data_IF_681107447635
#
_entry.id   IF_681107447635
#
_cell.length_a   1.000
_cell.length_b   1.000
_cell.length_c   1.000
_cell.angle_alpha   90.00
_cell.angle_beta   90.00
_cell.angle_gamma   90.00
#
_symmetry.space_group_name_H-M   'P 1'
#
loop_
_entity.id
_entity.type
_entity.pdbx_description
1 polymer ?
#
# COMPACT_ATOMS: atom_id res chain seq x y z
N UNK A 1 13.15 3.89 -14.38
CA UNK A 1 11.78 3.27 -13.90
C UNK A 1 11.91 3.87 -12.09
N UNK A 2 10.78 4.41 -11.70
CA UNK A 2 10.86 5.29 -10.29
C UNK A 2 9.71 4.58 -9.22
N UNK A 3 10.46 4.46 -8.09
CA UNK A 3 9.73 3.67 -6.88
C UNK A 3 9.48 5.12 -5.89
N UNK A 4 8.55 4.60 -5.15
CA UNK A 4 8.37 5.23 -4.17
C UNK A 4 7.72 4.53 -3.06
N UNK A 5 8.73 4.64 -1.87
CA UNK A 5 8.49 4.11 -1.08
C UNK A 5 7.79 4.93 0.35
N UNK A 6 5.89 4.28 0.35
CA UNK A 6 5.32 5.17 1.32
C UNK A 6 5.92 5.63 2.73
N UNK A 7 7.07 5.13 3.32
CA UNK A 7 7.48 5.08 4.59
C UNK A 7 6.92 4.59 5.23
N UNK A 8 7.92 3.91 6.61
CA UNK A 8 6.97 3.36 7.38
C UNK A 8 6.24 4.40 8.04
N UNK A 9 5.30 4.52 8.13
CA UNK A 9 3.90 5.46 8.96
C UNK A 9 4.59 6.42 9.97
N UNK A 10 5.15 7.82 9.46
CA UNK A 10 5.73 8.20 10.71
C UNK A 10 4.48 8.09 11.95
N UNK A 11 5.40 7.40 12.76
CA UNK A 11 4.10 7.40 14.11
C UNK A 11 3.68 8.77 14.18
N UNK A 12 2.49 8.96 13.63
CA UNK A 12 1.88 10.96 14.37
C UNK A 12 1.68 10.72 15.25
N UNK A 13 2.43 11.81 16.42
CA UNK A 13 2.51 11.70 17.67
C UNK A 13 0.80 11.43 18.42
N UNK A 14 -0.37 11.78 17.79
CA UNK A 14 -1.37 11.53 18.09
C UNK A 14 -1.66 9.51 18.40
N UNK A 15 -1.32 8.98 17.29
CA UNK A 15 -1.12 7.80 17.11
C UNK A 15 -0.72 7.16 18.17
N UNK A 16 0.28 7.14 18.30
CA UNK A 16 1.37 6.65 19.68
C UNK A 16 0.85 7.48 21.31
N UNK A 17 -0.20 8.48 20.75
CA UNK A 17 -0.77 9.20 22.14
C UNK A 17 -1.75 8.43 22.84
N UNK A 18 -2.50 7.70 21.48
CA UNK A 18 -3.76 7.04 21.74
C UNK A 18 -3.08 5.63 22.24
N UNK A 19 -2.30 5.15 21.76
CA UNK A 19 -1.58 3.52 22.17
C UNK A 19 -1.68 3.83 23.51
N UNK A 20 -0.61 5.07 23.90
CA UNK A 20 -0.44 5.44 25.34
C UNK A 20 -1.64 5.16 26.64
N UNK A 21 -2.77 5.91 25.87
CA UNK A 21 -4.39 6.18 26.95
C UNK A 21 -5.16 4.75 27.01
N UNK A 22 -5.03 3.90 25.75
CA UNK A 22 -5.63 2.69 25.34
C UNK A 22 -4.50 1.77 26.42
N UNK A 23 -3.10 1.89 26.53
CA UNK A 23 -2.30 1.08 27.34
C UNK A 23 -2.64 1.76 28.92
N UNK A 24 -2.62 2.90 29.13
CA UNK A 24 -3.18 3.39 30.86
C UNK A 24 -4.59 3.17 31.53
N UNK A 25 -5.96 3.03 30.24
CA UNK A 25 -7.13 2.77 30.26
C UNK A 25 -7.26 1.37 30.74
N UNK A 26 -6.05 0.15 29.98
CA UNK A 26 -5.87 -1.11 30.30
C UNK A 26 -5.69 -1.24 31.78
N UNK A 27 -4.39 -0.86 31.80
CA UNK A 27 -3.57 -0.93 33.56
C UNK A 27 -4.64 -0.52 34.48
N UNK A 28 -5.36 0.38 33.84
CA UNK A 28 -6.69 1.29 35.17
C UNK A 28 -7.59 0.30 35.03
N UNK A 29 -8.00 -0.55 34.56
CA UNK A 29 -9.42 -1.31 34.06
C UNK A 29 -8.96 -2.70 34.43
N UNK A 30 -7.31 -3.07 34.60
CA UNK A 30 -7.07 -4.40 34.81
C UNK A 30 -7.22 -5.27 35.63
N UNK A 31 -7.92 -4.45 37.00
CA UNK A 31 -7.81 -5.31 38.12
C UNK A 31 -9.32 -5.56 37.87
N UNK A 32 -10.21 -4.84 37.64
CA UNK A 32 -11.82 -4.92 37.52
C UNK A 32 -12.26 -6.22 36.46
N UNK A 33 -11.35 -5.77 34.93
CA UNK A 33 -11.38 -6.88 34.44
C UNK A 33 -10.70 -8.19 34.70
N UNK A 34 -10.10 -8.87 35.31
CA UNK A 34 -9.61 -9.76 35.70
C UNK A 34 -10.67 -10.46 36.64
N UNK A 35 -11.51 -9.17 37.98
CA UNK A 35 -12.13 -9.87 38.64
C UNK A 35 -13.30 -10.23 37.98
N UNK A 36 -13.64 -9.70 37.15
CA UNK A 36 -15.22 -9.85 36.13
C UNK A 36 -14.55 -10.90 35.51
N UNK A 37 -13.61 -11.31 34.81
CA UNK A 37 -13.38 -12.44 34.56
C UNK A 37 -13.35 -13.89 34.89
N UNK A 38 -12.56 -13.41 35.94
CA UNK A 38 -12.53 -14.20 37.45
C UNK A 38 -13.87 -14.85 38.13
N UNK A 39 -14.69 -14.48 38.15
CA UNK A 39 -16.08 -14.29 39.02
C UNK A 39 -17.10 -15.18 37.94
N UNK A 40 -16.44 -15.39 36.11
CA UNK A 40 -17.41 -15.90 35.13
C UNK A 40 -16.74 -17.02 34.57
N UNK A 41 -15.63 -16.96 34.63
CA UNK A 41 -14.91 -18.64 34.04
C UNK A 41 -13.73 -19.18 34.77
N UNK A 42 -13.48 -18.51 36.02
CA UNK A 42 -12.63 -19.56 36.78
C UNK A 42 -11.39 -18.81 36.92
N UNK A 43 -10.35 -18.80 38.13
CA UNK A 43 -9.09 -18.09 38.08
C UNK A 43 -8.00 -17.82 36.85
N UNK A 44 -8.04 -19.68 35.80
CA UNK A 44 -7.30 -20.06 35.26
C UNK A 44 -7.65 -19.48 33.69
N UNK A 45 -8.44 -19.54 33.31
CA UNK A 45 -9.19 -19.37 32.06
C UNK A 45 -9.12 -17.46 32.35
N UNK A 46 -9.04 -16.99 32.96
CA UNK A 46 -8.99 -15.09 33.10
C UNK A 46 -7.80 -14.67 32.56
N UNK A 47 -6.64 -15.69 33.47
CA UNK A 47 -4.99 -15.06 32.84
C UNK A 47 -5.03 -15.59 31.87
N UNK A 48 -5.23 -16.86 30.95
CA UNK A 48 -5.35 -17.23 29.61
C UNK A 48 -6.19 -15.99 28.71
N UNK A 49 -7.22 -15.96 28.56
CA UNK A 49 -8.37 -14.98 28.28
C UNK A 49 -7.08 -13.41 28.34
N UNK A 50 -6.82 -13.08 29.16
CA UNK A 50 -6.40 -11.59 29.11
C UNK A 50 -4.74 -11.69 28.45
N UNK A 51 -4.08 -13.13 28.71
CA UNK A 51 -3.18 -12.77 27.93
C UNK A 51 -3.03 -13.04 26.50
N UNK A 52 -4.08 -13.64 26.07
CA UNK A 52 -4.63 -13.44 24.26
C UNK A 52 -4.73 -12.40 23.95
N UNK A 53 -5.81 -11.69 24.61
CA UNK A 53 -5.90 -9.79 24.39
C UNK A 53 -4.57 -9.00 24.46
N UNK A 54 -3.39 -8.98 25.51
CA UNK A 54 -2.69 -8.41 25.13
C UNK A 54 -1.59 -8.81 23.95
N UNK A 55 -1.31 -10.35 24.20
CA UNK A 55 -0.93 -10.82 22.38
C UNK A 55 -1.62 -10.48 21.20
N UNK A 56 -2.77 -10.46 21.52
CA UNK A 56 -3.53 -9.50 20.04
C UNK A 56 -3.82 -8.35 19.86
N UNK A 57 -3.17 -7.89 20.86
CA UNK A 57 -3.22 -6.55 20.87
C UNK A 57 -1.97 -5.86 20.75
N UNK A 58 -0.82 -6.30 20.73
CA UNK A 58 0.76 -6.36 20.61
C UNK A 58 1.04 -6.84 19.30
N UNK A 59 0.31 -7.72 18.92
CA UNK A 59 0.51 -8.15 17.20
C UNK A 59 -0.72 -7.43 16.75
N UNK A 60 -1.21 -7.17 16.74
CA UNK A 60 -2.38 -5.69 16.23
C UNK A 60 -1.23 -4.63 15.80
N UNK A 61 -0.87 -3.87 16.91
CA UNK A 61 -0.06 -2.43 16.84
C UNK A 61 1.16 -3.06 16.06
N UNK A 62 1.91 -4.55 15.94
CA UNK A 62 2.86 -4.72 15.13
C UNK A 62 2.64 -4.62 13.53
N UNK A 63 1.44 -5.23 13.35
CA UNK A 63 0.84 -5.31 12.17
C UNK A 63 0.23 -4.15 11.20
N UNK A 64 0.13 -3.64 11.93
CA UNK A 64 -0.53 -2.09 11.91
C UNK A 64 0.42 -0.86 11.31
N UNK A 65 1.98 -1.33 11.88
CA UNK A 65 3.16 -0.40 11.99
C UNK A 65 3.99 -0.70 11.02
N UNK A 66 3.87 -2.40 10.93
CA UNK A 66 4.80 -3.13 10.07
C UNK A 66 4.47 -2.51 8.20
N UNK A 67 3.08 -2.60 8.16
CA UNK A 67 2.45 -2.27 6.60
C UNK A 67 3.19 -1.25 6.23
N UNK A 68 4.15 -1.75 5.22
CA UNK A 68 4.79 -0.38 4.71
C UNK A 68 4.36 -0.97 2.80
N UNK A 69 3.67 -0.21 1.82
CA UNK A 69 3.28 -0.13 0.55
C UNK A 69 4.80 1.01 -0.19
N UNK A 70 5.50 -0.19 -1.13
CA UNK A 70 6.21 0.48 -2.03
C UNK A 70 5.53 0.15 -3.49
N UNK A 71 5.14 1.49 -3.97
CA UNK A 71 5.00 1.39 -5.17
C UNK A 71 6.30 1.51 -6.28
N UNK A 72 6.04 0.68 -7.41
CA UNK A 72 7.04 1.28 -8.79
C UNK A 72 6.52 1.09 -9.88
N UNK A 73 6.66 1.65 -11.11
CA UNK A 73 6.48 2.17 -12.06
C UNK A 73 7.32 2.74 -13.04
N UNK A 74 7.11 1.96 -13.94
CA UNK A 74 8.40 1.34 -15.16
C UNK A 74 8.27 2.49 -16.62
N UNK A 75 7.99 3.70 -16.26
CA UNK A 75 7.98 4.77 -17.01
C UNK A 75 9.19 4.96 -18.47
N UNK A 76 9.97 4.16 -18.41
CA UNK A 76 11.44 4.89 -19.10
C UNK A 76 10.88 3.30 -20.17
N UNK A 77 10.66 3.66 -21.40
CA UNK A 77 10.98 2.41 -22.66
C UNK A 77 12.52 2.11 -22.28
N UNK A 78 12.60 1.05 -22.99
CA UNK A 78 14.47 0.49 -23.09
C UNK A 78 15.24 1.66 -23.43
N UNK A 79 16.50 2.00 -22.92
CA UNK A 79 17.02 3.25 -23.24
C UNK A 79 18.95 1.80 -24.24
N UNK A 80 19.10 2.27 -24.75
CA UNK A 80 20.09 1.86 -25.73
C UNK A 80 21.33 2.46 -25.14
N UNK A 81 21.88 2.14 -24.20
CA UNK A 81 23.35 2.60 -23.90
C UNK A 81 24.14 2.32 -24.37
N UNK A 82 25.48 2.74 -24.86
CA UNK A 82 26.63 2.63 -25.87
C UNK A 82 27.22 1.96 -24.49
N UNK A 83 27.83 0.69 -24.70
CA UNK A 83 29.05 -0.10 -23.74
C UNK A 83 30.29 0.08 -24.51
N UNK A 84 31.32 0.82 -24.02
CA UNK A 84 32.54 1.06 -24.66
C UNK A 84 33.39 -0.27 -24.46
N UNK A 85 33.01 -1.37 -23.85
CA UNK A 85 33.65 -2.61 -23.23
C UNK A 85 33.44 -3.17 -25.01
N UNK A 86 32.43 -3.26 -26.03
CA UNK A 86 31.89 -3.68 -26.51
C UNK A 86 31.45 -3.16 -27.98
N UNK A 87 31.98 -1.89 -27.86
CA UNK A 87 31.77 -1.06 -28.85
C UNK A 87 30.21 -0.96 -29.48
N UNK A 88 29.48 -1.23 -29.20
CA UNK A 88 28.02 -1.54 -29.43
C UNK A 88 26.96 -0.73 -28.32
N UNK A 89 25.39 -0.35 -28.80
CA UNK A 89 24.42 0.08 -28.09
C UNK A 89 23.95 -1.45 -27.46
N UNK A 90 23.65 -1.39 -26.23
CA UNK A 90 23.40 -2.57 -25.72
C UNK A 90 22.11 -1.73 -24.97
N UNK A 91 20.72 -3.07 -25.40
CA UNK A 91 19.44 -2.34 -24.53
C UNK A 91 19.68 -2.53 -23.02
N UNK A 92 19.57 -1.34 -22.27
CA UNK A 92 19.02 -1.60 -21.17
C UNK A 92 17.46 -2.72 -20.74
N UNK A 93 17.74 -3.87 -20.22
CA UNK A 93 16.39 -4.59 -20.50
C UNK A 93 16.09 -4.10 -18.46
N UNK A 94 15.07 -3.97 -18.44
CA UNK A 94 14.16 -3.48 -17.38
C UNK A 94 13.84 -5.08 -16.83
N UNK A 95 13.58 -4.81 -15.33
CA UNK A 95 12.52 -5.94 -14.89
C UNK A 95 11.81 -6.53 -15.26
N UNK A 96 10.84 -5.64 -15.69
CA UNK A 96 9.54 -5.32 -16.14
C UNK A 96 9.01 -4.31 -17.25
N UNK A 97 7.94 -4.42 -18.18
CA UNK A 97 8.10 -3.76 -19.04
C UNK A 97 7.24 -2.04 -18.94
N UNK A 98 7.47 -1.47 -19.78
CA UNK A 98 7.15 0.20 -19.73
C UNK A 98 5.37 0.37 -19.47
N UNK A 99 5.33 0.81 -18.93
CA UNK A 99 3.59 1.19 -18.43
C UNK A 99 3.26 0.15 -17.16
N UNK A 100 4.22 -0.87 -16.86
CA UNK A 100 3.99 -1.71 -15.50
C UNK A 100 4.19 -1.05 -14.45
N UNK A 101 2.75 -1.19 -13.29
CA UNK A 101 2.76 -0.48 -12.46
C UNK A 101 2.75 -1.59 -11.39
N UNK A 102 3.31 -1.83 -10.24
CA UNK A 102 3.51 -2.70 -9.11
C UNK A 102 3.71 -2.12 -7.57
N UNK A 103 2.87 -2.91 -7.18
CA UNK A 103 2.57 -2.66 -5.43
C UNK A 103 3.01 -4.12 -4.65
N UNK A 104 4.12 -3.63 -3.73
CA UNK A 104 4.67 -4.60 -2.81
C UNK A 104 4.44 -3.93 -1.70
N UNK A 105 4.25 -5.27 -1.11
CA UNK A 105 4.19 -5.04 0.86
C UNK A 105 5.39 -5.08 1.60
N UNK A 106 5.93 -4.10 1.84
CA UNK A 106 7.19 -4.70 2.60
C UNK A 106 6.71 -4.87 4.24
N UNK A 107 7.16 -6.37 4.04
CA UNK A 107 7.48 -7.18 5.91
C UNK A 107 9.01 -7.79 5.70
N UNK A 108 9.07 -6.42 6.93
CA UNK A 108 10.60 -7.27 7.29
C UNK A 108 11.74 -7.31 6.46
N UNK A 109 11.95 -6.09 5.28
CA UNK A 109 12.79 -5.91 4.65
C UNK A 109 12.36 -7.24 3.34
N UNK A 110 11.54 -7.74 3.26
CA UNK A 110 10.56 -8.84 2.14
C UNK A 110 9.80 -7.99 1.50
N UNK A 111 9.86 -7.53 0.24
CA UNK A 111 8.73 -7.11 -0.44
C UNK A 111 8.05 -8.23 -0.80
N UNK A 112 6.22 -8.65 -0.37
CA UNK A 112 5.63 -9.43 -1.13
C UNK A 112 4.71 -8.86 -1.89
N UNK A 113 4.86 -9.27 -3.85
CA UNK A 113 3.75 -8.56 -4.58
C UNK A 113 2.79 -8.64 -4.68
N UNK A 114 2.10 -7.51 -4.12
CA UNK A 114 0.52 -7.36 -3.72
C UNK A 114 -0.11 -7.68 -5.24
N UNK A 115 -0.22 -6.57 -6.18
CA UNK A 115 -0.16 -6.49 -7.48
C UNK A 115 0.61 -6.02 -8.34
N UNK A 116 0.77 -6.57 -9.37
CA UNK A 116 0.81 -5.85 -10.61
C UNK A 116 0.28 -5.41 -11.84
N UNK A 117 0.08 -4.19 -12.50
CA UNK A 117 -0.74 -3.53 -13.49
C UNK A 117 -0.13 -3.64 -14.72
N UNK A 118 0.00 -3.79 -15.79
CA UNK A 118 0.37 -3.93 -17.05
C UNK A 118 -0.34 -2.61 -17.77
N UNK A 119 0.78 -2.20 -19.00
CA UNK A 119 0.32 -1.18 -19.76
C UNK A 119 -1.05 -1.41 -20.03
N UNK A 120 -1.20 -2.22 -21.11
CA UNK A 120 -2.69 -2.69 -21.92
C UNK A 120 -3.74 -2.76 -20.80
N UNK A 121 -3.73 -3.38 -19.20
CA UNK A 121 -4.65 -2.64 -18.30
C UNK A 121 -4.84 -1.20 -17.09
N UNK A 122 -3.78 -0.83 -17.58
CA UNK A 122 -3.94 0.84 -17.32
C UNK A 122 -5.04 1.31 -18.19
N UNK A 123 -5.84 2.30 -17.41
CA UNK A 123 -7.21 2.76 -17.79
C UNK A 123 -7.55 4.31 -17.15
N UNK A 124 -6.93 4.43 -16.30
CA UNK A 124 -7.26 5.89 -15.37
C UNK A 124 -5.90 5.80 -14.54
N UNK A 125 -5.86 7.39 -14.17
CA UNK A 125 -5.29 7.62 -12.96
C UNK A 125 -6.14 9.26 -11.97
N UNK A 126 -6.77 8.92 -10.79
CA UNK A 126 -7.95 9.59 -10.31
C UNK A 126 -7.59 10.26 -9.25
N UNK A 127 -7.17 11.51 -9.04
CA UNK A 127 -6.90 12.53 -8.06
C UNK A 127 -8.42 12.34 -6.58
N UNK A 128 -7.78 12.60 -5.55
CA UNK A 128 -8.46 12.35 -4.19
C UNK A 128 -10.18 12.76 -4.55
N UNK A 129 -9.70 14.29 -5.32
CA UNK A 129 -10.99 15.07 -5.69
C UNK A 129 -12.04 14.25 -6.84
N UNK A 130 -11.38 13.44 -7.22
CA UNK A 130 -11.93 13.31 -8.75
C UNK A 130 -12.42 12.15 -8.62
N UNK A 131 -12.35 11.23 -7.17
CA UNK A 131 -12.86 9.76 -7.38
C UNK A 131 -14.23 9.59 -7.52
N UNK A 132 -15.15 10.77 -7.14
CA UNK A 132 -16.55 10.37 -7.50
C UNK A 132 -16.82 9.51 -8.89
N UNK A 133 -16.07 9.77 -9.71
CA UNK A 133 -16.84 9.29 -10.81
C UNK A 133 -16.07 7.63 -10.81
N UNK A 134 -15.58 6.85 -10.06
CA UNK A 134 -15.34 5.45 -9.75
C UNK A 134 -15.84 4.94 -8.42
N UNK A 135 -16.42 5.58 -7.65
CA UNK A 135 -17.06 5.26 -6.58
C UNK A 135 -17.85 3.58 -6.74
N UNK A 136 -18.56 3.04 -7.64
CA UNK A 136 -19.06 1.40 -7.51
C UNK A 136 -17.99 0.65 -7.59
N UNK A 137 -16.78 0.97 -8.64
CA UNK A 137 -15.50 0.12 -8.38
C UNK A 137 -14.82 -0.70 -7.82
N UNK A 138 -14.93 -2.20 -7.65
CA UNK A 138 -14.26 -3.26 -7.31
C UNK A 138 -12.68 -2.79 -6.77
N UNK A 139 -12.57 -2.04 -5.14
CA UNK A 139 -11.42 -1.23 -5.11
C UNK A 139 -10.35 -1.92 -3.76
N UNK A 140 -8.97 -2.15 -4.41
CA UNK A 140 -8.30 -2.88 -3.51
C UNK A 140 -7.35 -1.97 -2.66
N UNK A 141 -6.95 -1.51 -1.40
CA UNK A 141 -6.64 -0.65 -0.57
C UNK A 141 -5.14 -1.08 -0.29
N UNK A 142 -4.11 -0.74 -1.17
CA UNK A 142 -2.54 -0.67 -0.68
C UNK A 142 -1.82 1.02 -0.50
N UNK A 143 -2.91 1.14 1.07
CA UNK A 143 -2.42 2.26 1.55
C UNK A 143 -2.24 2.60 3.12
N UNK A 144 -1.91 2.96 4.18
CA UNK A 144 -1.41 3.12 5.10
C UNK A 144 -2.46 4.39 5.84
N UNK A 145 -2.55 5.48 4.70
CA UNK A 145 -3.34 6.77 5.25
C UNK A 145 -4.72 6.74 4.89
N UNK A 146 -5.52 7.67 4.86
CA UNK A 146 -6.81 7.52 5.29
C UNK A 146 -7.36 7.30 3.35
N UNK A 147 -8.27 6.68 3.82
CA UNK A 147 -8.42 6.09 2.32
C UNK A 147 -9.40 7.46 1.51
N UNK A 148 -10.05 8.52 2.26
CA UNK A 148 -10.47 9.45 1.51
C UNK A 148 -9.33 10.45 1.00
N UNK A 149 -8.04 10.75 0.91
CA UNK A 149 -6.89 11.28 0.41
C UNK A 149 -6.18 10.44 -0.67
N UNK A 150 -6.64 9.68 -1.01
CA UNK A 150 -5.45 8.74 -1.72
C UNK A 150 -6.07 9.15 -3.08
N UNK A 151 -4.98 8.46 -4.08
CA UNK A 151 -5.70 8.40 -5.59
C UNK A 151 -6.23 7.08 -5.87
N UNK A 152 -6.97 6.74 -6.77
CA UNK A 152 -7.20 5.46 -7.59
C UNK A 152 -6.70 5.59 -8.68
N UNK A 153 -6.08 4.30 -9.09
CA UNK A 153 -5.49 3.67 -10.28
C UNK A 153 -6.83 2.97 -10.78
N UNK A 154 -7.46 3.14 -12.35
CA UNK A 154 -8.27 2.03 -12.39
C UNK A 154 -7.51 1.65 -13.64
N UNK A 155 -7.84 0.62 -13.58
CA UNK A 155 -7.59 -0.39 -14.80
C UNK A 155 -8.51 -1.83 -14.69
N UNK A 156 -8.52 -2.40 -16.16
CA UNK A 156 -9.24 -3.06 -16.60
C UNK A 156 -8.45 -4.72 -16.77
N UNK A 157 -9.10 -5.59 -16.51
CA UNK A 157 -8.44 -6.95 -16.50
C UNK A 157 -9.35 -7.60 -16.80
N UNK A 158 -9.65 -8.64 -17.62
CA UNK A 158 -10.28 -9.72 -18.41
C UNK A 158 -11.91 -8.95 -18.46
N UNK A 159 -11.90 -7.60 -19.01
CA UNK A 159 -13.44 -7.02 -19.16
C UNK A 159 -14.13 -6.22 -17.77
N UNK A 160 -13.23 -6.66 -16.63
CA UNK A 160 -13.75 -6.01 -15.71
C UNK A 160 -12.42 -4.77 -14.78
N UNK A 161 -13.36 -3.27 -14.74
CA UNK A 161 -12.92 -2.42 -14.24
C UNK A 161 -12.42 -2.73 -12.88
N UNK A 162 -11.49 -2.52 -12.49
CA UNK A 162 -11.19 -2.32 -10.96
C UNK A 162 -10.08 -1.11 -10.64
N UNK A 163 -10.27 -0.69 -9.00
CA UNK A 163 -9.61 0.18 -8.78
C UNK A 163 -8.46 -0.30 -7.39
N UNK A 164 -7.41 0.47 -7.80
CA UNK A 164 -6.23 0.46 -6.36
C UNK A 164 -6.08 1.91 -5.91
N UNK A 165 -6.69 1.81 -4.81
CA UNK A 165 -5.87 3.18 -3.84
C UNK A 165 -5.09 2.79 -3.00
N UNK A 166 -4.17 4.17 -3.06
CA UNK A 166 -2.48 4.51 -3.16
C UNK A 166 -2.25 5.91 -2.53
N UNK A 167 -1.16 6.23 -2.17
CA UNK A 167 -1.00 7.48 -2.15
C UNK A 167 0.39 7.67 -3.08
N UNK A 168 0.78 7.81 -4.12
CA UNK A 168 1.79 8.36 -4.81
C UNK A 168 2.17 9.35 -4.16
N UNK A 169 3.72 10.13 -4.33
CA UNK A 169 3.69 11.22 -5.08
C UNK A 169 3.97 12.18 -5.90
N UNK A 170 4.35 13.08 -6.08
CA UNK A 170 4.23 14.27 -7.10
C UNK A 170 4.90 13.27 -8.58
N UNK A 171 5.71 13.02 -8.37
CA UNK A 171 6.91 12.49 -9.03
C UNK A 171 6.29 11.01 -9.71
N UNK A 172 6.01 10.19 -8.72
CA UNK A 172 5.02 9.26 -9.37
C UNK A 172 4.06 9.56 -9.89
N UNK A 173 2.64 10.35 -9.95
CA UNK A 173 1.74 10.68 -10.25
C UNK A 173 2.63 11.54 -11.89
N UNK A 174 2.94 12.49 -11.29
CA UNK A 174 3.43 12.88 -13.00
C UNK A 174 3.92 11.96 -14.13
N UNK A 175 4.46 11.39 -13.92
CA UNK A 175 5.20 9.87 -14.77
C UNK A 175 3.86 8.71 -15.27
N UNK A 176 3.17 8.57 -14.40
CA UNK A 176 1.67 7.82 -14.37
C UNK A 176 0.67 8.43 -15.77
N UNK A 177 0.69 9.85 -15.14
CA UNK A 177 -0.16 10.26 -16.41
C UNK A 177 0.39 10.94 -17.74
N UNK A 178 1.84 11.12 -17.69
CA UNK A 178 2.44 10.83 -19.04
C UNK A 178 1.93 9.48 -19.73
N UNK A 179 2.44 8.39 -19.10
CA UNK A 179 2.10 7.48 -20.11
C UNK A 179 1.08 7.11 -20.30
N UNK A 180 0.01 7.21 -19.44
CA UNK A 180 -1.25 7.68 -19.80
C UNK A 180 -1.98 8.08 -20.99
N UNK A 181 -1.39 9.48 -21.08
CA UNK A 181 -1.53 10.41 -22.34
C UNK A 181 -1.12 9.79 -23.91
N UNK A 182 0.23 8.76 -23.98
CA UNK A 182 0.56 8.66 -24.89
C UNK A 182 -0.11 7.23 -25.00
N UNK A 183 -1.08 6.45 -24.46
CA UNK A 183 -1.55 5.60 -24.45
C UNK A 183 -2.50 5.96 -25.11
N UNK A 184 -3.63 7.13 -24.64
CA UNK A 184 -4.74 7.74 -25.61
C UNK A 184 -4.43 8.40 -26.88
N UNK A 185 -3.07 8.46 -27.01
CA UNK A 185 -2.58 8.78 -28.27
C UNK A 185 -2.42 7.64 -29.30
N UNK A 186 -1.96 6.72 -28.95
CA UNK A 186 -1.92 5.71 -30.03
C UNK A 186 -2.99 5.08 -29.90
N UNK A 187 -4.37 5.20 -29.06
CA UNK A 187 -5.41 4.74 -29.49
C UNK A 187 -6.19 5.50 -30.43
N UNK A 188 -6.09 7.06 -30.79
CA UNK A 188 -6.55 7.59 -31.71
C UNK A 188 -6.15 7.69 -33.28
N UNK A 189 -4.87 6.88 -33.33
CA UNK A 189 -4.34 6.81 -34.81
C UNK A 189 -5.05 5.31 -35.43
#
# INVERSE_FOLDING_TARGET
MYEHDQGAKRSTAISDLIMVIVLLVAIIFAGQIVSALTSALGSMWSKIILLAVVLGLALLIYFVRVRNYRYMFYYERNAQVFDPRFDEMVDIEYDEPYGTFIVKLGVANKGKLKEKVLYDELVALAAPENKADYVDLPTDSYTSGRKKTAHILVYERNGEKRGILFHPDAKLVSCMQQVLSEKSDETHE
#
